data_IF_608242338891
#
_entry.id   IF_608242338891
#
_cell.length_a   1.000
_cell.length_b   1.000
_cell.length_c   1.000
_cell.angle_alpha   90.00
_cell.angle_beta   90.00
_cell.angle_gamma   90.00
#
_symmetry.space_group_name_H-M   'P 1'
#
loop_
_entity.id
_entity.type
_entity.pdbx_description
1 polymer ?
#
# COMPACT_ATOMS: atom_id res chain seq x y z
N UNK A 1 -12.40 9.62 2.83
CA UNK A 1 -11.74 9.71 1.76
C UNK A 1 -12.17 8.72 0.82
N UNK A 2 -11.85 8.53 -0.86
CA UNK A 2 -12.05 7.30 -1.59
C UNK A 2 -10.81 6.11 -0.95
N UNK A 3 -11.05 4.94 -1.08
CA UNK A 3 -10.17 4.11 -0.35
C UNK A 3 -9.65 3.20 -1.64
N UNK A 4 -8.25 3.26 -1.66
CA UNK A 4 -7.32 2.49 -2.56
C UNK A 4 -8.20 0.67 -2.54
N UNK A 5 -8.34 0.33 -3.94
CA UNK A 5 -8.90 -0.72 -4.62
C UNK A 5 -7.86 -1.76 -3.58
N UNK A 6 -7.93 -2.84 -3.17
CA UNK A 6 -7.31 -3.97 -2.66
C UNK A 6 -7.05 -4.69 -4.50
N UNK A 7 -6.11 -4.64 -5.10
CA UNK A 7 -5.94 -5.91 -5.65
C UNK A 7 -5.79 -7.37 -5.07
N UNK A 8 -6.54 -7.87 -5.60
CA UNK A 8 -6.97 -9.64 -4.99
C UNK A 8 -6.71 -10.31 -6.36
N UNK A 9 -6.01 -11.42 -6.30
CA UNK A 9 -5.86 -12.33 -7.36
C UNK A 9 -5.60 -13.79 -7.06
N UNK A 10 -5.55 -14.82 -7.44
CA UNK A 10 -5.25 -15.53 -7.24
C UNK A 10 -3.59 -16.07 -7.47
N UNK A 11 -3.05 -16.80 -6.23
CA UNK A 11 -1.84 -16.72 -6.03
C UNK A 11 -1.13 -15.36 -5.82
N UNK A 12 -1.53 -14.40 -5.32
CA UNK A 12 -1.13 -13.30 -4.86
C UNK A 12 -0.39 -13.31 -3.56
N UNK A 13 0.92 -12.99 -3.31
CA UNK A 13 1.71 -12.73 -2.02
C UNK A 13 1.42 -11.53 -1.51
N UNK A 14 1.45 -11.01 -0.33
CA UNK A 14 0.97 -9.91 0.12
C UNK A 14 1.74 -9.79 1.94
N UNK A 15 2.70 -8.67 1.63
CA UNK A 15 2.73 -8.27 3.27
C UNK A 15 1.97 -7.60 3.86
N UNK A 16 0.88 -8.06 5.05
CA UNK A 16 -0.09 -7.80 5.35
C UNK A 16 0.34 -6.89 6.98
N UNK A 17 -0.22 -5.43 7.34
CA UNK A 17 0.40 -4.91 8.47
C UNK A 17 -1.30 -4.43 9.05
N UNK A 18 -1.49 -4.83 10.26
CA UNK A 18 -2.66 -4.27 11.15
C UNK A 18 -1.81 -3.77 12.12
N UNK A 19 -2.55 -2.63 12.59
CA UNK A 19 -2.15 -1.53 13.51
C UNK A 19 -3.21 -1.11 14.69
N UNK A 20 -2.74 -0.72 15.87
CA UNK A 20 -3.82 -0.54 17.11
C UNK A 20 -4.04 0.78 17.12
N UNK A 21 -5.34 0.92 17.56
CA UNK A 21 -5.56 2.25 17.21
C UNK A 21 -4.97 3.28 18.00
N UNK A 22 -4.79 4.72 17.59
CA UNK A 22 -3.29 5.50 18.12
C UNK A 22 -1.83 4.84 18.45
N UNK A 23 -1.97 3.63 18.03
CA UNK A 23 -0.55 2.81 18.40
C UNK A 23 -0.52 2.62 19.36
N UNK A 24 -1.50 2.69 20.00
CA UNK A 24 -2.26 1.23 21.25
C UNK A 24 -1.79 -0.26 21.38
N UNK A 25 -1.46 -0.90 22.10
CA UNK A 25 -1.14 -2.13 22.27
C UNK A 25 -2.43 -3.17 21.67
N UNK A 26 -2.03 -3.74 20.99
CA UNK A 26 -3.13 -5.27 20.25
C UNK A 26 -3.25 -5.82 21.40
N UNK A 27 -1.81 -6.33 21.74
CA UNK A 27 -1.84 -7.61 22.82
C UNK A 27 -1.14 -6.93 23.97
N UNK A 28 -2.11 -7.82 25.04
CA UNK A 28 -2.07 -6.63 26.22
C UNK A 28 -1.07 -7.88 27.46
N UNK A 29 -1.30 -8.75 27.04
CA UNK A 29 -0.18 -10.50 27.26
C UNK A 29 -0.06 -11.29 26.55
N UNK A 30 0.38 -12.56 27.30
CA UNK A 30 0.91 -13.83 26.04
C UNK A 30 -0.46 -14.36 25.79
N UNK A 31 -1.64 -14.39 26.84
CA UNK A 31 -3.03 -15.38 26.23
C UNK A 31 -3.74 -14.59 25.56
N UNK A 32 -3.61 -13.45 24.95
CA UNK A 32 -3.86 -12.24 24.18
C UNK A 32 -3.04 -12.83 22.13
N UNK A 33 -1.77 -13.29 22.58
CA UNK A 33 -1.24 -13.22 21.16
C UNK A 33 -1.06 -14.72 21.13
N UNK A 34 -1.47 -15.91 22.23
CA UNK A 34 -1.68 -17.48 21.85
C UNK A 34 -3.27 -17.47 21.07
N UNK A 35 -4.54 -16.45 21.39
CA UNK A 35 -5.47 -16.58 21.36
C UNK A 35 -5.45 -15.90 19.59
N UNK A 36 -4.45 -15.33 19.18
CA UNK A 36 -4.47 -14.43 18.06
C UNK A 36 -4.00 -15.44 17.20
N UNK A 37 -2.73 -16.20 17.85
CA UNK A 37 -2.76 -17.73 17.17
C UNK A 37 -3.13 -18.60 16.64
N UNK A 38 -4.10 -18.82 17.56
CA UNK A 38 -5.00 -19.59 16.90
C UNK A 38 -6.08 -19.38 16.33
N UNK A 39 -6.94 -17.50 16.37
CA UNK A 39 -7.50 -17.47 15.48
C UNK A 39 -6.83 -17.47 13.91
N UNK A 40 -5.87 -17.29 13.82
CA UNK A 40 -4.66 -16.99 12.61
C UNK A 40 -4.95 -18.52 11.98
N UNK A 41 -4.37 -19.41 12.47
CA UNK A 41 -4.05 -20.86 12.30
C UNK A 41 -5.48 -21.50 11.79
N UNK A 42 -6.79 -21.10 12.43
CA UNK A 42 -8.31 -21.51 12.04
C UNK A 42 -8.53 -20.62 10.83
N UNK A 43 -8.21 -19.82 10.65
CA UNK A 43 -8.84 -18.75 9.49
C UNK A 43 -8.03 -19.41 8.14
N UNK A 44 -6.46 -19.57 8.20
CA UNK A 44 -5.65 -20.00 7.38
C UNK A 44 -6.12 -20.93 6.68
N UNK A 45 -6.39 -22.08 7.52
CA UNK A 45 -7.29 -23.43 6.92
C UNK A 45 -8.45 -23.23 6.36
N UNK A 46 -9.22 -21.96 6.86
CA UNK A 46 -10.68 -22.26 6.35
C UNK A 46 -10.73 -20.84 4.78
N UNK A 47 -9.74 -20.67 4.86
CA UNK A 47 -9.54 -19.78 3.65
C UNK A 47 -8.60 -19.90 2.49
N UNK A 48 -7.91 -21.13 3.16
CA UNK A 48 -7.29 -21.91 2.18
C UNK A 48 -5.68 -20.77 1.69
N UNK A 49 -5.15 -20.15 2.88
CA UNK A 49 -4.29 -19.04 2.86
C UNK A 49 -3.39 -19.56 3.36
N UNK A 50 -1.96 -19.52 2.19
CA UNK A 50 -0.80 -19.84 2.76
C UNK A 50 -0.12 -18.64 3.47
N UNK A 51 0.58 -19.43 5.21
CA UNK A 51 1.28 -18.15 5.58
C UNK A 51 2.80 -18.55 5.64
N UNK A 52 3.77 -17.71 4.82
CA UNK A 52 5.06 -17.91 5.40
C UNK A 52 5.32 -17.07 6.48
N UNK A 53 5.11 -16.08 6.71
CA UNK A 53 5.85 -15.37 8.02
C UNK A 53 4.67 -15.09 9.04
N UNK A 54 4.86 -14.71 10.47
CA UNK A 54 4.07 -13.93 11.10
C UNK A 54 5.14 -13.52 12.09
N UNK A 55 4.85 -11.46 12.84
CA UNK A 55 5.66 -11.11 13.45
C UNK A 55 4.70 -10.52 14.43
N UNK A 56 4.04 -10.95 16.04
CA UNK A 56 3.07 -10.22 16.19
C UNK A 56 3.98 -8.84 17.51
N UNK A 57 4.07 -7.74 17.23
CA UNK A 57 4.91 -7.04 18.05
C UNK A 57 3.63 -6.20 19.03
N UNK A 58 3.76 -5.55 19.74
CA UNK A 58 2.59 -5.00 20.88
C UNK A 58 1.42 -4.43 20.08
N UNK A 59 1.99 -3.43 19.54
CA UNK A 59 0.83 -2.55 19.21
C UNK A 59 0.64 -3.01 17.36
N UNK A 60 1.01 -4.10 16.75
CA UNK A 60 0.87 -4.34 15.52
C UNK A 60 0.72 -5.92 14.95
N UNK A 61 0.82 -6.28 14.10
CA UNK A 61 1.44 -7.52 13.56
C UNK A 61 1.75 -7.53 12.06
N UNK A 62 2.62 -7.96 11.92
CA UNK A 62 3.09 -8.34 10.27
C UNK A 62 2.70 -10.12 10.04
N UNK A 63 2.31 -10.10 8.78
CA UNK A 63 1.86 -11.34 7.96
C UNK A 63 2.19 -11.39 6.58
N UNK A 64 3.30 -12.25 6.22
CA UNK A 64 3.31 -12.67 4.57
C UNK A 64 2.35 -13.90 4.48
N UNK A 65 1.84 -13.72 3.59
CA UNK A 65 0.48 -14.25 2.81
C UNK A 65 0.51 -14.43 1.64
N UNK A 66 0.03 -16.01 1.34
CA UNK A 66 -0.15 -16.12 -0.46
C UNK A 66 -1.77 -16.53 -0.78
N UNK A 67 -2.21 -15.80 -1.29
CA UNK A 67 -3.89 -16.11 -1.20
C UNK A 67 -4.46 -17.17 -2.24
N UNK A 68 -3.80 -18.39 -2.69
CA UNK A 68 -4.44 -19.01 -3.96
C UNK A 68 -5.57 -18.47 -4.31
N UNK A 69 -6.98 -18.56 -3.77
CA UNK A 69 -7.79 -18.05 -4.44
C UNK A 69 -8.29 -16.67 -4.50
N UNK A 70 -7.23 -15.73 -4.34
CA UNK A 70 -7.48 -14.41 -3.88
C UNK A 70 -8.69 -13.84 -2.97
N UNK A 71 -8.66 -14.40 -1.67
CA UNK A 71 -9.64 -13.93 -0.89
C UNK A 71 -8.95 -13.73 0.34
N UNK A 72 -7.71 -12.40 0.50
CA UNK A 72 -7.46 -11.63 0.80
C UNK A 72 -8.17 -10.96 2.14
N UNK A 73 -8.97 -10.16 1.94
CA UNK A 73 -10.17 -9.61 1.87
C UNK A 73 -11.21 -10.15 3.42
N UNK A 74 -11.59 -11.51 2.77
CA UNK A 74 -12.60 -12.72 3.12
C UNK A 74 -11.80 -12.85 4.58
N UNK A 75 -10.36 -13.40 3.73
CA UNK A 75 -9.54 -14.09 5.39
C UNK A 75 -9.30 -13.09 6.74
N UNK A 76 -8.86 -11.71 6.31
CA UNK A 76 -8.24 -10.71 7.22
C UNK A 76 -9.38 -10.28 7.37
N UNK A 77 -10.55 -10.43 7.27
CA UNK A 77 -12.14 -9.15 7.56
C UNK A 77 -12.36 -10.89 9.13
N UNK A 78 -12.27 -12.03 8.97
CA UNK A 78 -12.25 -13.18 9.58
C UNK A 78 -11.37 -13.30 10.65
N UNK A 79 -10.13 -13.23 10.58
CA UNK A 79 -9.30 -13.14 11.40
C UNK A 79 -9.26 -11.84 12.44
N UNK A 80 -9.30 -10.54 11.72
CA UNK A 80 -9.61 -9.11 12.70
C UNK A 80 -10.51 -9.06 13.36
N UNK A 81 -11.79 -9.26 13.08
CA UNK A 81 -13.17 -9.59 13.89
C UNK A 81 -13.19 -10.58 14.71
N UNK A 82 -12.60 -11.95 14.87
CA UNK A 82 -12.46 -12.87 15.83
C UNK A 82 -11.74 -12.09 16.97
N UNK A 83 -10.38 -11.79 16.65
CA UNK A 83 -9.97 -11.35 17.64
C UNK A 83 -10.06 -10.13 18.12
N UNK A 84 -10.98 -9.03 17.91
CA UNK A 84 -11.24 -7.99 18.38
C UNK A 84 -12.07 -8.23 19.48
N UNK A 85 -13.52 -9.38 19.23
CA UNK A 85 -14.70 -9.44 19.66
C UNK A 85 -13.65 -10.45 20.86
N UNK A 86 -12.73 -10.99 20.60
CA UNK A 86 -12.52 -11.60 21.97
C UNK A 86 -11.94 -10.69 22.70
N UNK A 87 -10.81 -9.79 22.08
CA UNK A 87 -9.71 -8.84 22.66
C UNK A 87 -11.04 -7.73 23.72
N UNK A 88 -12.17 -7.54 22.76
CA UNK A 88 -12.98 -6.54 24.12
C UNK A 88 -13.63 -6.80 24.94
N UNK A 89 -14.18 -8.66 24.80
CA UNK A 89 -14.82 -9.56 26.02
C UNK A 89 -13.71 -9.73 27.01
N UNK A 90 -12.84 -9.94 26.78
CA UNK A 90 -11.82 -10.03 27.83
C UNK A 90 -11.39 -8.96 28.53
N UNK A 91 -10.91 -7.98 27.97
CA UNK A 91 -10.36 -6.72 28.41
C UNK A 91 -11.68 -5.39 29.15
N UNK A 92 -13.02 -6.15 28.65
CA UNK A 92 -14.29 -5.18 29.26
C UNK A 92 -14.50 -4.25 28.16
N UNK A 93 -13.71 -3.87 27.16
CA UNK A 93 -13.77 -2.71 26.10
C UNK A 93 -14.77 -2.80 25.30
N UNK A 94 -14.97 -1.68 24.66
CA UNK A 94 -15.63 -1.00 23.49
C UNK A 94 -15.06 -0.27 22.38
N UNK A 95 -15.84 -0.52 21.28
CA UNK A 95 -15.04 0.15 20.24
C UNK A 95 -14.07 -0.73 19.35
N UNK A 96 -13.00 -0.05 18.76
CA UNK A 96 -12.53 -0.28 17.46
C UNK A 96 -10.92 -0.78 18.11
N UNK A 97 -10.26 -2.28 17.82
CA UNK A 97 -8.87 -2.19 18.49
C UNK A 97 -7.82 -1.57 17.37
N UNK A 98 -8.42 -1.80 16.02
CA UNK A 98 -7.30 -1.42 15.23
C UNK A 98 -7.71 -0.10 14.26
N UNK A 99 -6.76 0.38 14.03
CA UNK A 99 -6.76 1.88 13.28
C UNK A 99 -7.47 2.30 12.05
N UNK A 100 -8.54 0.86 11.61
CA UNK A 100 -9.33 0.76 10.26
C UNK A 100 -8.46 -0.43 9.49
N UNK A 101 -8.48 -0.35 8.35
CA UNK A 101 -8.23 -1.15 7.78
C UNK A 101 -6.89 -1.75 7.83
N UNK A 102 -6.50 -2.96 7.21
CA UNK A 102 -5.21 -3.27 7.28
C UNK A 102 -4.73 -3.25 6.08
N UNK A 103 -3.25 -2.75 5.93
CA UNK A 103 -2.47 -2.37 5.05
C UNK A 103 -1.95 -3.64 4.22
N UNK A 104 -2.18 -3.91 2.76
CA UNK A 104 -1.51 -4.98 1.91
C UNK A 104 -0.43 -4.26 1.37
N UNK A 105 0.64 -4.88 0.72
CA UNK A 105 1.38 -4.44 0.04
C UNK A 105 1.40 -5.86 -0.71
N UNK A 106 1.31 -5.82 -2.03
CA UNK A 106 1.94 -6.53 -2.77
C UNK A 106 2.87 -6.80 -3.24
N UNK A 107 3.45 -8.29 -3.17
CA UNK A 107 4.82 -8.94 -3.15
C UNK A 107 5.27 -9.54 -4.28
N UNK A 108 6.16 -9.16 -5.05
CA UNK A 108 6.94 -10.44 -6.00
C UNK A 108 7.58 -11.58 -5.69
N UNK A 109 7.07 -12.93 -5.20
CA UNK A 109 7.37 -13.87 -4.62
C UNK A 109 9.11 -13.76 -4.74
N UNK A 110 9.40 -14.14 -6.11
CA UNK A 110 10.65 -14.64 -6.89
C UNK A 110 12.01 -13.62 -6.51
N UNK A 111 11.20 -12.53 -5.91
CA UNK A 111 12.58 -11.37 -5.91
C UNK A 111 12.65 -10.95 -4.95
N UNK A 112 11.65 -10.89 -3.94
CA UNK A 112 11.74 -10.37 -2.76
C UNK A 112 11.19 -11.11 -1.56
N UNK A 113 10.30 -12.37 -1.30
CA UNK A 113 10.53 -13.06 0.03
C UNK A 113 11.09 -13.07 0.39
N UNK A 114 12.55 -13.71 0.05
CA UNK A 114 13.79 -13.88 1.42
C UNK A 114 14.25 -12.83 1.60
N UNK A 115 14.20 -11.74 0.88
CA UNK A 115 14.58 -10.57 1.73
C UNK A 115 13.82 -9.82 2.51
N UNK A 116 12.19 -10.34 2.18
CA UNK A 116 11.00 -9.67 2.84
C UNK A 116 11.63 -10.39 3.94
N UNK A 117 11.81 -11.72 4.40
CA UNK A 117 11.62 -12.58 5.20
C UNK A 117 12.61 -12.14 6.46
N UNK A 118 13.63 -11.64 6.14
CA UNK A 118 14.67 -10.96 7.28
C UNK A 118 14.34 -9.98 7.64
N UNK A 119 13.38 -9.27 6.93
CA UNK A 119 13.52 -7.93 7.36
C UNK A 119 12.55 -8.31 8.50
N UNK A 120 10.84 -8.79 8.20
CA UNK A 120 10.18 -9.31 8.80
C UNK A 120 10.65 -9.85 10.13
N UNK A 121 11.86 -11.01 10.58
CA UNK A 121 12.16 -11.19 11.48
C UNK A 121 12.86 -10.47 12.30
N UNK A 122 13.66 -9.26 11.58
CA UNK A 122 14.36 -8.46 12.74
C UNK A 122 14.12 -7.22 12.84
N UNK A 123 12.15 -7.39 12.54
CA UNK A 123 11.65 -6.23 13.77
C UNK A 123 11.49 -6.09 15.04
N UNK A 124 11.64 -7.73 15.86
CA UNK A 124 11.44 -7.28 17.23
C UNK A 124 13.03 -6.44 17.54
N UNK A 125 13.88 -7.04 16.43
CA UNK A 125 15.43 -6.71 17.14
C UNK A 125 15.73 -5.07 17.02
N UNK A 126 15.12 -4.40 15.51
CA UNK A 126 15.21 -3.12 15.11
C UNK A 126 14.13 -2.67 16.47
N UNK A 127 13.25 -2.96 16.98
CA UNK A 127 12.33 -2.58 17.65
C UNK A 127 12.91 -2.37 19.23
N UNK A 128 14.24 -2.94 19.47
CA UNK A 128 15.27 -3.06 20.53
C UNK A 128 14.16 -3.79 21.69
N UNK A 129 13.12 -4.58 21.01
CA UNK A 129 12.71 -6.26 22.09
C UNK A 129 12.94 -6.78 22.34
N UNK A 130 14.31 -7.66 21.95
CA UNK A 130 15.31 -8.10 22.29
C UNK A 130 16.35 -7.98 21.39
N UNK A 131 17.64 -8.62 21.78
CA UNK A 131 19.51 -8.79 20.98
C UNK A 131 19.13 -9.91 20.08
N UNK A 132 18.79 -10.76 19.95
CA UNK A 132 18.35 -11.87 18.80
C UNK A 132 17.36 -12.12 18.45
N UNK A 133 16.80 -12.01 17.04
CA UNK A 133 15.80 -12.82 16.81
C UNK A 133 15.09 -13.96 17.59
N UNK A 134 16.00 -14.92 17.93
CA UNK A 134 15.82 -16.24 18.51
C UNK A 134 15.10 -15.53 19.34
N UNK A 135 15.34 -15.00 20.52
CA UNK A 135 14.91 -14.85 21.51
C UNK A 135 13.32 -14.31 21.58
N UNK A 136 13.01 -13.98 20.20
CA UNK A 136 11.05 -13.13 20.24
C UNK A 136 10.52 -14.24 19.96
N UNK A 137 9.82 -14.34 21.07
CA UNK A 137 8.76 -16.07 20.56
C UNK A 137 7.64 -15.47 19.95
N UNK A 138 7.18 -14.62 19.86
CA UNK A 138 5.90 -14.34 18.86
C UNK A 138 6.92 -13.62 17.06
N UNK A 139 7.21 -14.89 16.77
CA UNK A 139 7.72 -14.71 15.17
C UNK A 139 7.72 -16.10 14.96
N UNK A 140 7.64 -16.55 13.30
CA UNK A 140 7.47 -17.48 13.12
C UNK A 140 9.08 -17.95 12.95
N UNK A 141 10.02 -17.02 13.35
CA UNK A 141 11.65 -17.06 12.88
C UNK A 141 12.28 -18.52 13.71
N UNK A 142 11.56 -18.93 15.32
CA UNK A 142 11.87 -20.30 15.31
C UNK A 142 11.69 -21.59 14.92
N UNK A 143 10.86 -21.14 13.94
CA UNK A 143 10.45 -22.28 13.18
C UNK A 143 11.11 -22.29 12.00
N UNK A 144 11.62 -21.28 11.16
CA UNK A 144 12.94 -21.46 10.56
C UNK A 144 13.92 -22.35 11.00
N UNK A 145 14.43 -21.87 12.52
CA UNK A 145 15.72 -22.51 12.94
C UNK A 145 15.08 -24.22 13.13
N UNK A 146 13.92 -24.60 13.18
CA UNK A 146 13.38 -25.61 13.50
C UNK A 146 13.33 -25.99 15.39
N UNK A 147 13.78 -24.64 16.19
CA UNK A 147 13.12 -24.65 17.60
C UNK A 147 12.06 -24.77 17.62
N UNK A 148 10.69 -24.79 16.99
CA UNK A 148 9.44 -24.73 16.73
C UNK A 148 8.72 -25.90 15.80
N UNK A 149 8.44 -26.10 16.29
CA UNK A 149 7.41 -27.37 15.28
C UNK A 149 6.09 -26.80 15.05
N UNK A 150 6.29 -26.34 13.63
CA UNK A 150 4.70 -25.14 13.25
C UNK A 150 4.02 -25.56 11.68
N UNK A 151 3.28 -27.10 11.53
CA UNK A 151 3.24 -27.58 10.25
C UNK A 151 2.33 -26.46 9.27
N UNK A 152 2.07 -25.79 10.19
CA UNK A 152 0.58 -24.32 9.28
C UNK A 152 1.62 -23.18 9.03
N UNK A 153 2.76 -23.10 8.94
CA UNK A 153 3.79 -22.29 8.43
C UNK A 153 4.42 -22.83 7.02
N UNK A 154 4.45 -22.21 5.73
CA UNK A 154 5.20 -22.87 4.43
C UNK A 154 6.57 -22.20 4.92
N UNK A 155 7.65 -23.27 4.95
CA UNK A 155 9.03 -23.20 4.68
C UNK A 155 9.83 -23.43 3.90
N UNK A 156 8.61 -24.05 2.85
CA UNK A 156 9.17 -24.87 1.61
C UNK A 156 9.91 -24.21 0.80
N UNK A 157 9.01 -23.10 0.03
CA UNK A 157 9.89 -21.95 -0.43
C UNK A 157 11.56 -21.38 -0.66
N UNK A 158 11.29 -21.63 0.81
CA UNK A 158 12.82 -20.91 1.59
C UNK A 158 13.05 -22.35 1.60
N UNK A 159 13.16 -23.35 1.90
CA UNK A 159 14.07 -24.64 2.09
C UNK A 159 14.41 -25.12 0.63
N UNK A 160 14.09 -24.82 -0.83
CA UNK A 160 14.28 -24.80 -1.90
C UNK A 160 15.83 -23.79 -2.54
N UNK A 161 14.96 -22.62 -1.87
CA UNK A 161 15.80 -21.77 -2.40
C UNK A 161 17.43 -21.67 -1.64
N UNK A 162 17.62 -22.50 -0.84
CA UNK A 162 18.50 -22.60 0.07
C UNK A 162 19.04 -24.16 0.12
N UNK A 163 18.66 -24.67 -0.61
CA UNK A 163 18.95 -26.42 -0.28
C UNK A 163 19.31 -26.92 0.99
N UNK A 164 19.78 -28.29 1.16
CA UNK A 164 19.71 -28.89 2.39
C UNK A 164 20.35 -28.65 3.15
N UNK A 165 20.87 -27.25 3.07
CA UNK A 165 21.20 -26.84 5.00
C UNK A 165 20.24 -25.61 5.22
N UNK A 166 19.38 -25.74 4.41
CA UNK A 166 18.65 -24.19 4.46
C UNK A 166 18.42 -23.60 5.82
N UNK A 167 18.55 -24.27 6.70
CA UNK A 167 18.33 -23.74 8.13
C UNK A 167 19.73 -22.78 8.76
N UNK A 168 20.42 -23.44 8.57
CA UNK A 168 21.84 -22.79 8.54
C UNK A 168 21.89 -21.62 8.05
N UNK A 169 21.80 -21.78 6.57
CA UNK A 169 21.69 -20.82 5.13
C UNK A 169 21.00 -19.73 5.54
N UNK A 170 19.51 -19.42 6.44
CA UNK A 170 18.78 -18.71 6.52
C UNK A 170 19.45 -18.04 7.93
N UNK A 171 19.67 -18.39 8.50
CA UNK A 171 20.59 -18.05 9.90
C UNK A 171 21.57 -17.04 10.05
N UNK A 172 22.60 -17.72 8.89
CA UNK A 172 23.19 -16.83 8.31
C UNK A 172 23.14 -15.82 7.42
N UNK A 173 21.88 -15.55 6.68
CA UNK A 173 21.27 -14.91 5.75
C UNK A 173 20.16 -13.77 6.40
N UNK A 174 20.21 -14.21 7.51
CA UNK A 174 19.27 -13.31 8.52
C UNK A 174 20.22 -12.36 9.58
N UNK A 175 21.38 -12.87 10.12
CA UNK A 175 22.25 -12.32 10.90
C UNK A 175 23.58 -11.48 9.79
N UNK A 176 23.51 -11.41 8.78
CA UNK A 176 24.35 -10.82 7.42
C UNK A 176 24.12 -9.62 7.86
N UNK A 177 25.66 -8.53 8.49
CA UNK A 177 25.43 -7.14 8.65
C UNK A 177 24.89 -6.20 7.25
N UNK A 178 25.33 -6.50 6.10
CA UNK A 178 24.14 -6.20 5.02
C UNK A 178 23.02 -5.96 4.83
N UNK A 179 22.09 -6.28 6.12
CA UNK A 179 20.53 -6.06 6.34
C UNK A 179 19.81 -5.15 6.40
N UNK A 180 20.74 -3.99 7.11
CA UNK A 180 20.03 -2.51 7.07
C UNK A 180 19.26 -2.31 6.06
N UNK A 181 19.11 -2.40 4.71
CA UNK A 181 18.45 -1.98 3.41
C UNK A 181 17.25 -2.13 3.28
N UNK A 182 16.50 -1.30 3.97
CA UNK A 182 14.70 -1.58 4.07
C UNK A 182 14.25 -1.39 2.91
N UNK A 183 13.73 -3.09 2.85
CA UNK A 183 13.20 -3.47 1.56
C UNK A 183 12.14 -2.02 0.61
N UNK A 184 11.71 -1.69 1.55
CA UNK A 184 10.48 -0.43 1.50
C UNK A 184 11.15 0.78 0.71
N UNK A 185 12.63 0.89 0.29
CA UNK A 185 12.68 2.19 0.20
C UNK A 185 12.58 2.49 -1.67
N UNK A 186 12.48 1.15 -2.28
CA UNK A 186 12.34 0.75 -3.41
C UNK A 186 10.59 0.67 -3.97
N UNK A 187 9.87 1.28 -3.21
CA UNK A 187 8.57 0.94 -3.13
C UNK A 187 8.10 2.26 -4.29
N UNK A 188 7.94 1.79 -5.79
CA UNK A 188 7.05 2.44 -6.23
C UNK A 188 5.63 2.59 -6.03
N UNK A 189 5.46 3.91 -5.62
CA UNK A 189 3.56 3.79 -5.17
C UNK A 189 3.57 2.77 -4.40
N UNK A 190 2.86 3.09 -3.22
CA UNK A 190 2.95 2.29 -2.09
C UNK A 190 2.34 1.39 -1.14
N UNK A 191 1.92 0.69 -2.24
CA UNK A 191 1.26 -0.86 -2.27
C UNK A 191 2.06 -2.43 -3.12
N UNK A 192 3.02 -1.82 -3.61
CA UNK A 192 3.70 -2.79 -4.34
C UNK A 192 4.88 -3.10 -3.81
N UNK A 193 6.10 -4.11 -3.97
CA UNK A 193 7.06 -4.42 -3.81
C UNK A 193 7.25 -4.88 -4.56
N UNK A 194 8.22 -4.94 -5.83
CA UNK A 194 8.51 -6.12 -6.95
C UNK A 194 9.40 -5.72 -8.24
N UNK A 195 9.85 -6.49 -8.85
CA UNK A 195 10.88 -6.40 -9.80
C UNK A 195 10.09 -4.84 -10.75
N UNK A 196 10.45 -4.53 -11.64
CA UNK A 196 9.93 -3.44 -12.73
C UNK A 196 8.74 -4.09 -13.55
N UNK A 197 9.49 -5.69 -14.26
CA UNK A 197 8.03 -6.47 -14.61
C UNK A 197 6.96 -6.86 -14.30
N UNK A 198 7.64 -6.84 -12.69
CA UNK A 198 6.21 -7.10 -12.00
C UNK A 198 5.54 -6.28 -11.64
N UNK A 199 5.81 -4.85 -11.44
CA UNK A 199 4.63 -3.59 -11.26
C UNK A 199 4.15 -3.48 -12.09
N UNK A 200 4.61 -3.36 -13.38
CA UNK A 200 4.16 -3.53 -15.48
C UNK A 200 2.75 -4.43 -15.19
N UNK A 201 3.30 -5.87 -15.14
CA UNK A 201 1.98 -7.18 -14.64
C UNK A 201 0.91 -6.52 -13.82
N UNK A 202 1.44 -5.89 -12.29
CA UNK A 202 0.21 -5.25 -11.51
C UNK A 202 -0.65 -4.13 -12.11
N UNK A 203 0.40 -3.03 -12.67
CA UNK A 203 -0.64 -2.09 -13.27
C UNK A 203 -1.52 -2.37 -14.34
N UNK A 204 -0.99 -3.38 -15.14
CA UNK A 204 -2.08 -3.79 -16.45
C UNK A 204 -3.52 -4.57 -15.78
N UNK A 205 -2.89 -5.42 -14.50
CA UNK A 205 -4.56 -6.22 -13.98
C UNK A 205 -4.94 -5.20 -13.19
N UNK A 206 -4.42 -3.33 -12.52
CA UNK A 206 -5.21 -2.57 -12.20
C UNK A 206 -6.20 -2.53 -13.21
N UNK A 207 -5.33 -1.62 -14.63
CA UNK A 207 -5.84 -0.71 -15.28
C UNK A 207 -6.75 -1.87 -16.07
N UNK A 208 -7.08 -3.30 -15.90
CA UNK A 208 -8.37 -3.99 -16.00
C UNK A 208 -9.35 -4.35 -15.58
N UNK A 209 -9.14 -4.75 -14.09
CA UNK A 209 -10.10 -4.60 -13.05
C UNK A 209 -10.85 -3.18 -13.14
N UNK A 210 -10.06 -2.02 -13.49
CA UNK A 210 -11.21 -0.76 -13.55
C UNK A 210 -12.18 -0.68 -14.62
N UNK A 211 -12.05 -1.56 -15.73
CA UNK A 211 -12.54 -1.30 -17.01
C UNK A 211 -13.57 -2.46 -16.34
N UNK A 212 -13.75 -3.42 -15.49
CA UNK A 212 -14.91 -4.06 -15.20
C UNK A 212 -15.06 -3.63 -14.45
N UNK A 213 -14.35 -2.62 -13.80
CA UNK A 213 -15.67 -2.41 -12.14
C UNK A 213 -16.13 -0.75 -13.00
N UNK A 214 -17.46 -0.63 -12.95
CA UNK A 214 -17.78 0.54 -12.56
C UNK A 214 -17.76 1.01 -11.12
N UNK A 215 -16.54 1.39 -10.62
CA UNK A 215 -16.11 1.63 -9.49
C UNK A 215 -15.77 2.89 -9.32
N UNK A 216 -16.25 4.08 -8.62
CA UNK A 216 -16.17 5.17 -8.87
C UNK A 216 -14.94 5.78 -7.62
N UNK A 217 -14.53 4.23 -6.71
CA UNK A 217 -12.98 4.66 -5.85
C UNK A 217 -12.06 4.72 -6.95
N UNK A 218 -12.04 4.08 -7.93
CA UNK A 218 -10.67 3.72 -8.89
C UNK A 218 -10.14 5.23 -9.49
N UNK A 219 -10.93 6.09 -9.71
CA UNK A 219 -11.08 7.70 -10.00
C UNK A 219 -9.68 8.30 -9.09
N UNK A 220 -9.52 8.10 -8.16
CA UNK A 220 -8.36 8.38 -7.20
C UNK A 220 -6.61 8.04 -6.96
N UNK A 221 -6.70 6.75 -7.98
CA UNK A 221 -5.19 6.01 -7.83
C UNK A 221 -5.10 6.20 -9.33
N UNK A 222 -5.23 7.18 -10.41
CA UNK A 222 -4.86 7.16 -11.13
C UNK A 222 -4.85 8.81 -11.17
N UNK A 223 -4.28 10.08 -10.76
CA UNK A 223 -4.32 11.17 -10.55
C UNK A 223 -3.22 11.45 -11.86
N UNK A 224 -4.15 12.61 -12.90
CA UNK A 224 -2.73 12.86 -14.13
C UNK A 224 -2.15 13.15 -13.33
N UNK A 225 -0.43 12.81 -14.08
CA UNK A 225 0.43 13.66 -13.10
C UNK A 225 0.33 15.53 -14.20
N UNK A 226 1.26 15.96 -13.77
CA UNK A 226 1.32 17.76 -14.38
C UNK A 226 1.33 18.09 -15.65
N UNK A 227 2.23 17.06 -16.03
CA UNK A 227 2.66 16.82 -17.76
C UNK A 227 1.36 16.10 -17.96
N UNK A 228 0.81 15.71 -17.79
CA UNK A 228 -0.02 14.85 -18.55
C UNK A 228 -2.08 15.65 -18.82
N UNK A 229 -1.77 16.51 -17.52
CA UNK A 229 -2.61 17.99 -17.87
C UNK A 229 -2.04 19.08 -18.71
N UNK A 230 -0.59 19.07 -18.90
CA UNK A 230 -0.25 20.23 -19.66
C UNK A 230 -0.03 19.90 -21.01
N UNK A 231 0.05 18.30 -21.57
CA UNK A 231 -0.05 18.00 -22.71
C UNK A 231 -1.12 17.72 -22.95
N UNK A 232 -2.29 17.21 -22.82
CA UNK A 232 -3.63 17.32 -22.84
C UNK A 232 -4.28 18.65 -22.94
N UNK A 233 -3.76 19.53 -22.09
CA UNK A 233 -4.53 21.29 -22.47
C UNK A 233 -3.36 21.47 -23.74
N UNK A 234 -2.47 21.62 -24.17
CA UNK A 234 -1.47 21.35 -24.89
C UNK A 234 -2.12 21.07 -26.41
N UNK A 235 -2.87 20.01 -26.11
CA UNK A 235 -3.76 19.27 -27.37
C UNK A 235 -5.07 19.90 -27.99
N UNK A 236 -5.61 20.09 -26.98
CA UNK A 236 -7.32 20.32 -27.08
C UNK A 236 -7.46 22.03 -27.70
N UNK A 237 -6.16 23.10 -27.09
CA UNK A 237 -5.68 24.53 -27.60
C UNK A 237 -5.04 24.78 -28.59
N UNK A 238 -4.21 23.32 -29.18
CA UNK A 238 -3.22 23.84 -30.34
C UNK A 238 -2.09 24.74 -30.04
N UNK A 239 -1.71 24.89 -28.79
CA UNK A 239 -0.37 25.45 -27.89
C UNK A 239 0.70 25.22 -27.73
N UNK A 240 2.01 25.38 -27.49
CA UNK A 240 2.93 24.87 -26.82
C UNK A 240 2.78 24.36 -25.54
N UNK A 241 3.72 23.60 -24.97
CA UNK A 241 3.16 23.34 -23.22
C UNK A 241 4.42 24.58 -22.56
N UNK A 242 4.99 25.18 -23.17
CA UNK A 242 6.26 26.32 -22.54
C UNK A 242 4.75 27.60 -22.71
N UNK A 243 4.38 27.79 -23.83
CA UNK A 243 2.99 28.93 -23.75
C UNK A 243 2.21 29.14 -22.87
N UNK A 244 1.32 27.79 -22.27
CA UNK A 244 0.99 27.44 -21.36
C UNK A 244 1.13 27.93 -20.18
N UNK A 245 3.08 27.36 -19.95
CA UNK A 245 3.77 27.65 -18.75
C UNK A 245 4.10 29.30 -18.30
N UNK A 246 4.13 30.12 -19.47
CA UNK A 246 4.38 30.84 -19.85
C UNK A 246 3.48 32.27 -18.70
N UNK A 247 3.78 33.48 -18.65
CA UNK A 247 3.01 34.29 -17.67
C UNK A 247 2.30 35.33 -18.81
N UNK A 248 1.00 34.76 -19.08
CA UNK A 248 0.14 35.72 -20.04
C UNK A 248 -1.16 35.68 -18.95
N UNK A 249 -1.68 37.22 -19.23
CA UNK A 249 -3.01 37.93 -18.45
C UNK A 249 -4.33 37.28 -19.66
N UNK A 250 -4.99 36.43 -18.71
CA UNK A 250 -6.33 36.24 -19.64
C UNK A 250 -6.00 34.87 -20.61
N UNK A 251 -4.89 34.15 -20.14
CA UNK A 251 -4.73 33.23 -21.71
C UNK A 251 -5.65 32.11 -20.91
N UNK A 252 -6.46 31.89 -21.82
CA UNK A 252 -7.49 30.49 -21.24
C UNK A 252 -7.07 29.08 -21.21
N UNK A 253 -5.92 28.83 -21.53
CA UNK A 253 -5.49 27.70 -21.40
C UNK A 253 -4.69 27.01 -20.34
N UNK A 254 -4.09 28.15 -20.10
CA UNK A 254 -2.89 28.27 -19.01
C UNK A 254 -4.03 28.03 -17.67
N UNK A 255 -4.86 29.32 -17.28
CA UNK A 255 -6.06 29.07 -16.36
C UNK A 255 -6.71 27.77 -15.77
N UNK A 256 -6.92 26.71 -16.94
CA UNK A 256 -7.54 25.29 -17.30
C UNK A 256 -6.49 24.26 -16.81
N UNK A 257 -5.35 24.45 -17.43
CA UNK A 257 -4.54 23.75 -17.20
C UNK A 257 -3.79 23.78 -15.52
N UNK A 258 -3.69 24.76 -14.99
CA UNK A 258 -3.68 25.39 -13.88
C UNK A 258 -4.96 24.81 -12.45
N UNK A 259 -5.96 25.06 -13.11
CA UNK A 259 -7.37 24.45 -12.61
C UNK A 259 -7.35 23.37 -12.43
N UNK A 260 -7.08 22.32 -13.41
CA UNK A 260 -6.97 20.90 -13.64
C UNK A 260 -5.89 19.84 -13.17
N UNK A 261 -4.55 20.69 -13.11
CA UNK A 261 -3.79 20.47 -11.69
C UNK A 261 -4.02 20.46 -10.45
N UNK A 262 -4.68 21.88 -10.18
CA UNK A 262 -4.76 22.03 -8.67
C UNK A 262 -6.02 20.26 -8.17
N UNK A 263 -6.77 20.14 -9.22
CA UNK A 263 -8.15 19.54 -8.88
C UNK A 263 -7.82 17.57 -9.36
N UNK A 264 -7.27 17.24 -10.34
CA UNK A 264 -6.89 16.29 -10.56
C UNK A 264 -5.42 15.65 -10.38
N UNK A 265 -4.71 16.54 -10.26
CA UNK A 265 -2.97 15.50 -9.56
C UNK A 265 -3.21 15.85 -8.42
N UNK A 266 -2.06 15.03 -7.77
CA UNK A 266 -1.57 14.76 -6.39
C UNK A 266 -0.13 15.50 -6.14
N UNK A 267 0.33 16.78 -6.91
CA UNK A 267 1.45 17.12 -6.07
C UNK A 267 1.20 18.17 -5.52
N UNK A 268 2.44 18.78 -5.02
CA UNK A 268 2.28 19.15 -3.85
C UNK A 268 2.09 21.28 -4.11
N UNK A 269 1.06 21.88 -3.55
CA UNK A 269 1.13 23.19 -4.52
C UNK A 269 2.30 23.88 -4.48
N UNK A 270 3.42 23.94 -3.43
CA UNK A 270 4.96 24.46 -3.88
C UNK A 270 5.54 23.78 -5.41
N UNK A 271 5.20 22.87 -5.58
CA UNK A 271 5.62 21.97 -6.84
C UNK A 271 5.04 22.64 -8.00
N UNK A 272 3.49 22.86 -7.94
CA UNK A 272 2.58 23.39 -8.91
C UNK A 272 3.14 25.21 -9.20
N UNK A 273 3.29 25.70 -7.82
CA UNK A 273 3.99 26.96 -7.94
C UNK A 273 5.24 27.20 -8.93
N UNK A 274 5.90 25.94 -8.59
CA UNK A 274 7.50 26.48 -9.12
C UNK A 274 7.48 26.39 -11.27
N UNK A 275 6.35 25.30 -10.96
CA UNK A 275 6.07 24.56 -12.44
C UNK A 275 5.61 25.98 -13.33
N UNK A 276 4.13 26.64 -12.68
CA UNK A 276 3.61 27.56 -12.94
C UNK A 276 4.33 29.14 -13.22
N UNK A 277 5.45 28.81 -12.28
CA UNK A 277 6.22 30.18 -11.95
C UNK A 277 5.37 31.09 -11.52
N UNK A 278 4.78 31.00 -10.51
CA UNK A 278 3.89 31.59 -9.62
C UNK A 278 3.98 31.31 -8.01
N UNK A 279 3.92 32.00 -7.01
CA UNK A 279 4.08 31.64 -5.43
C UNK A 279 2.72 30.73 -4.63
N UNK A 280 3.17 29.91 -3.70
CA UNK A 280 2.17 28.96 -3.59
C UNK A 280 0.99 29.64 -3.28
N UNK A 281 1.00 30.70 -2.13
CA UNK A 281 -0.65 30.96 -2.28
C UNK A 281 -1.30 31.60 -3.52
N UNK A 282 -0.61 32.01 -4.41
CA UNK A 282 -1.08 32.43 -5.71
C UNK A 282 -1.99 31.42 -6.56
N UNK A 283 -1.41 30.16 -6.75
CA UNK A 283 -2.18 29.00 -6.88
C UNK A 283 -3.39 28.87 -6.41
N UNK A 284 -3.79 29.13 -5.03
CA UNK A 284 -5.18 28.77 -4.48
C UNK A 284 -5.94 29.85 -5.04
N UNK A 285 -5.56 31.54 -5.19
CA UNK A 285 -6.24 32.33 -5.00
C UNK A 285 -6.73 32.45 -6.50
N UNK A 286 -5.32 32.25 -7.76
CA UNK A 286 -6.24 31.92 -9.17
C UNK A 286 -7.15 30.81 -9.04
N UNK A 287 -7.05 29.81 -9.12
CA UNK A 287 -7.98 28.45 -8.69
C UNK A 287 -9.35 29.07 -8.23
N UNK A 288 -9.13 29.54 -7.54
CA UNK A 288 -10.70 29.55 -6.58
C UNK A 288 -11.54 31.26 -7.71
N UNK A 289 -10.38 32.08 -8.26
CA UNK A 289 -11.11 33.23 -9.51
C UNK A 289 -11.72 32.52 -10.63
N UNK A 290 -11.13 31.20 -10.62
CA UNK A 290 -11.53 30.42 -12.21
C UNK A 290 -12.61 29.54 -11.43
N UNK A 291 -13.17 29.66 -10.27
CA UNK A 291 -14.16 28.60 -10.44
C UNK A 291 -15.66 29.60 -10.57
N UNK A 292 -15.26 31.17 -9.76
CA UNK A 292 -15.91 31.77 -10.17
C UNK A 292 -16.51 32.21 -11.75
N UNK A 293 -15.21 32.70 -12.71
CA UNK A 293 -15.25 32.49 -13.65
C UNK A 293 -16.26 31.43 -14.62
N UNK A 294 -16.37 29.90 -14.12
CA UNK A 294 -16.56 28.59 -14.88
C UNK A 294 -18.15 28.96 -14.23
N UNK A 295 -18.22 29.39 -13.14
CA UNK A 295 -20.15 30.06 -12.63
C UNK A 295 -20.83 30.43 -13.92
N UNK A 296 -20.07 32.23 -14.32
CA UNK A 296 -20.33 32.62 -15.65
C UNK A 296 -20.06 32.26 -16.55
N UNK A 297 -19.35 31.39 -17.36
CA UNK A 297 -19.06 30.97 -18.17
C UNK A 297 -19.46 29.38 -18.52
N UNK A 298 -20.68 28.77 -18.80
CA UNK A 298 -20.94 28.04 -19.41
C UNK A 298 -20.02 26.86 -20.84
N UNK A 299 -19.39 27.82 -21.79
CA UNK A 299 -18.74 27.07 -22.37
C UNK A 299 -17.17 27.00 -21.84
N UNK A 300 -16.57 27.48 -20.85
CA UNK A 300 -15.42 27.04 -20.28
C UNK A 300 -15.89 25.61 -19.46
N UNK A 301 -16.64 25.91 -18.31
CA UNK A 301 -17.69 25.00 -18.04
C UNK A 301 -17.18 23.48 -18.83
N UNK A 302 -17.83 23.70 -19.58
CA UNK A 302 -17.78 22.45 -20.89
C UNK A 302 -16.59 21.79 -21.24
N UNK A 303 -15.49 22.64 -21.66
CA UNK A 303 -14.40 22.69 -21.98
C UNK A 303 -13.77 21.83 -20.87
N UNK A 304 -13.61 22.61 -19.87
CA UNK A 304 -12.99 21.77 -18.45
C UNK A 304 -13.82 20.31 -17.87
N UNK A 305 -14.85 20.41 -18.17
CA UNK A 305 -15.50 19.19 -17.79
C UNK A 305 -15.01 18.16 -18.94
N UNK A 306 -15.10 18.31 -20.17
CA UNK A 306 -14.48 17.60 -21.63
C UNK A 306 -12.72 17.21 -21.29
N UNK A 307 -12.48 17.72 -20.89
CA UNK A 307 -10.46 17.48 -20.93
C UNK A 307 -10.69 16.63 -19.16
N UNK A 308 -11.56 17.41 -18.54
CA UNK A 308 -11.33 16.12 -17.06
C UNK A 308 -11.56 14.87 -17.34
N UNK A 309 -12.80 14.98 -18.18
CA UNK A 309 -12.68 13.55 -18.82
C UNK A 309 -11.74 12.72 -19.14
N UNK A 310 -11.26 13.62 -20.19
CA UNK A 310 -10.25 12.69 -20.87
C UNK A 310 -9.12 12.25 -20.35
N UNK A 311 -8.75 13.14 -19.58
CA UNK A 311 -7.82 13.18 -18.76
C UNK A 311 -7.50 11.75 -17.01
N UNK A 312 -8.74 11.68 -16.71
CA UNK A 312 -9.41 10.60 -16.51
C UNK A 312 -9.66 8.90 -16.79
N UNK A 313 -9.85 9.15 -18.00
CA UNK A 313 -9.72 8.07 -19.04
C UNK A 313 -8.17 7.45 -18.84
N UNK A 314 -7.37 7.97 -19.20
CA UNK A 314 -6.15 7.17 -19.25
C UNK A 314 -5.39 6.36 -17.61
#
# INVERSE_FOLDING_TARGET
>A
MARPLRLEFSGALYHVISRGIEGRDVFADRRDREKFLEYLRENLKRYDVVLYIYVLMDNHYHLLVETPAGNLSSFMHALNASYVVYHNRRLKRAGPLFQGRYKAILVDKEAYLLVLSRYLHLNPVRAHLVRTPEEYEWSSYRTYLGMRRENWIDCEWVRERLGANWRIAYQQFVQEKAAEQDPFQKVRASFVLGSESFVQKVKARISRARRDAEIPSAKKLTRPSMDDVLQKTSQFFRVSEEEILTRRRDFLPRKIALYLTRKCCSEKIEEMGKRFGINYPAVSKAVARFEETMGRQPETARIVSMLKKDLLCL
#
